data_IF_241382518404
#
_entry.id   IF_241382518404
#
_cell.length_a   1.000
_cell.length_b   1.000
_cell.length_c   1.000
_cell.angle_alpha   90.00
_cell.angle_beta   90.00
_cell.angle_gamma   90.00
#
_symmetry.space_group_name_H-M   'P 1'
#
loop_
_entity.id
_entity.type
_entity.pdbx_description
1 polymer ?
#
# COMPACT_ATOMS: atom_id res chain seq x y z
N UNK A 1 38.38 27.54 56.99
CA UNK A 1 37.91 26.37 56.25
C UNK A 1 37.64 27.32 54.78
N UNK A 2 38.08 27.02 53.88
CA UNK A 2 37.92 27.67 52.51
C UNK A 2 36.77 27.07 51.88
N UNK A 3 35.96 27.82 51.54
CA UNK A 3 35.12 27.71 51.00
C UNK A 3 35.07 27.43 49.35
N UNK A 4 35.51 26.69 48.69
CA UNK A 4 35.37 27.02 47.10
C UNK A 4 33.86 27.01 46.77
N UNK A 5 33.63 27.70 45.64
CA UNK A 5 32.40 27.82 44.89
C UNK A 5 31.88 26.69 43.92
N UNK A 6 31.06 25.91 43.87
CA UNK A 6 30.61 24.88 43.05
C UNK A 6 30.30 25.88 41.79
N UNK A 7 30.84 24.94 40.74
CA UNK A 7 30.93 25.51 39.87
C UNK A 7 29.74 25.29 39.28
N UNK A 8 28.99 26.42 38.70
CA UNK A 8 27.05 25.91 38.51
C UNK A 8 27.69 26.21 36.65
N UNK A 9 26.97 24.62 36.74
CA UNK A 9 27.07 23.97 35.41
C UNK A 9 26.69 24.94 34.63
N UNK A 10 26.62 26.34 33.12
CA UNK A 10 25.86 26.80 32.48
C UNK A 10 25.25 25.76 31.51
N UNK A 11 24.35 25.58 31.03
CA UNK A 11 23.25 24.79 30.53
C UNK A 11 24.23 24.58 29.08
N UNK A 12 24.89 23.67 28.98
CA UNK A 12 25.97 23.57 27.77
C UNK A 12 24.90 24.25 26.38
N UNK A 13 24.72 24.91 25.92
CA UNK A 13 24.35 25.65 24.90
C UNK A 13 25.15 25.05 23.49
N UNK A 14 23.88 23.68 22.74
CA UNK A 14 25.32 23.26 21.87
C UNK A 14 25.69 24.15 20.82
N UNK A 15 27.14 23.97 20.48
CA UNK A 15 27.58 24.48 19.52
C UNK A 15 27.05 24.48 17.75
N UNK A 16 27.60 24.98 16.95
CA UNK A 16 26.56 25.34 15.59
C UNK A 16 26.53 23.89 15.08
N UNK A 17 27.46 22.66 15.19
CA UNK A 17 27.18 21.62 14.20
C UNK A 17 26.18 21.02 15.65
N UNK A 18 26.45 21.20 16.76
CA UNK A 18 24.86 20.39 17.47
C UNK A 18 23.63 20.59 17.19
N UNK A 19 23.91 22.02 17.00
CA UNK A 19 22.39 22.58 16.78
C UNK A 19 22.39 22.65 15.07
N UNK A 20 22.95 22.24 13.97
CA UNK A 20 22.64 21.51 13.32
C UNK A 20 21.89 20.33 13.09
N UNK A 21 22.65 19.28 13.87
CA UNK A 21 22.12 17.78 14.07
C UNK A 21 20.76 17.36 14.57
N UNK A 22 20.52 18.24 15.56
CA UNK A 22 19.03 18.89 16.36
C UNK A 22 18.00 19.35 15.37
N UNK A 23 18.31 20.57 14.40
CA UNK A 23 17.68 20.72 13.33
C UNK A 23 17.48 19.23 12.43
N UNK A 24 18.56 18.63 11.70
CA UNK A 24 17.98 17.87 11.03
C UNK A 24 17.34 16.40 11.67
N UNK A 25 17.27 16.43 13.21
CA UNK A 25 16.57 15.18 13.97
C UNK A 25 15.28 15.87 14.19
N UNK A 26 14.96 17.02 13.91
CA UNK A 26 13.72 17.85 14.10
C UNK A 26 13.04 17.45 12.99
N UNK A 27 13.78 17.72 11.47
CA UNK A 27 12.94 17.88 10.33
C UNK A 27 12.51 16.38 10.18
N UNK A 28 13.73 15.49 10.22
CA UNK A 28 13.44 13.81 9.84
C UNK A 28 12.00 13.44 10.31
N UNK A 29 11.58 13.74 11.75
CA UNK A 29 10.50 13.50 12.20
C UNK A 29 9.57 14.02 11.75
N UNK A 30 9.26 14.75 11.81
CA UNK A 30 8.31 15.51 10.70
C UNK A 30 8.19 15.10 9.39
N UNK A 31 9.02 14.80 8.61
CA UNK A 31 8.81 14.10 7.28
C UNK A 31 8.36 12.78 7.59
N UNK A 32 6.91 12.60 7.04
CA UNK A 32 6.47 11.20 6.87
C UNK A 32 6.60 10.51 5.78
N UNK A 33 7.42 9.76 4.94
CA UNK A 33 7.62 8.99 3.92
C UNK A 33 6.74 7.84 3.67
N UNK A 34 6.91 6.77 4.46
CA UNK A 34 5.78 5.71 4.55
C UNK A 34 6.08 5.15 5.31
N UNK A 35 4.78 4.13 5.95
CA UNK A 35 5.09 3.59 7.22
C UNK A 35 4.28 2.41 6.54
N UNK A 36 4.40 1.18 7.61
CA UNK A 36 3.54 0.06 7.97
C UNK A 36 2.29 -0.09 8.65
N UNK A 37 1.45 -0.28 7.62
CA UNK A 37 -0.16 -0.22 8.29
C UNK A 37 -0.78 -1.32 8.30
N UNK A 38 -1.61 -1.99 9.24
CA UNK A 38 -2.59 -2.89 9.21
C UNK A 38 -3.85 -2.34 9.16
N UNK A 39 -4.49 -3.23 7.64
CA UNK A 39 -5.75 -2.34 7.67
C UNK A 39 -7.16 -2.96 8.42
N UNK A 40 -7.89 -2.05 9.36
CA UNK A 40 -8.52 -2.65 10.12
C UNK A 40 -10.04 -2.86 9.63
N UNK A 41 -10.55 -2.00 8.05
CA UNK A 41 -11.57 -2.03 7.41
C UNK A 41 -11.30 -1.64 6.24
N UNK A 42 -11.55 -2.20 5.25
CA UNK A 42 -11.83 -1.95 3.53
C UNK A 42 -13.20 -2.20 3.08
N UNK A 43 -13.55 -0.59 2.28
CA UNK A 43 -14.58 0.29 1.46
C UNK A 43 -14.58 -0.30 -0.03
N UNK A 44 -15.11 -1.10 -0.40
CA UNK A 44 -14.99 -1.30 -1.78
C UNK A 44 -15.58 -0.52 -2.90
N UNK A 45 -16.79 0.28 -2.35
CA UNK A 45 -17.02 1.23 -2.54
C UNK A 45 -16.43 2.60 -3.44
N UNK A 46 -15.32 3.23 -2.57
CA UNK A 46 -15.00 4.20 -1.80
C UNK A 46 -13.46 3.99 -2.30
N UNK A 47 -13.05 2.83 -2.48
CA UNK A 47 -11.95 1.66 -2.28
C UNK A 47 -10.67 2.34 -1.42
N UNK A 48 -10.94 2.87 -0.57
CA UNK A 48 -10.82 3.19 0.49
C UNK A 48 -10.47 2.18 2.07
N UNK A 49 -9.42 2.62 2.83
CA UNK A 49 -8.96 1.44 4.13
C UNK A 49 -9.24 2.11 5.42
N UNK A 50 -9.30 2.31 6.45
CA UNK A 50 -9.16 2.42 7.72
C UNK A 50 -7.78 1.55 8.29
N UNK A 51 -7.03 1.99 8.46
CA UNK A 51 -5.31 2.04 8.69
C UNK A 51 -5.07 2.29 9.83
N UNK A 52 -4.14 1.28 10.79
CA UNK A 52 -3.55 1.25 12.27
C UNK A 52 -1.97 1.61 11.60
N UNK A 53 -1.10 2.26 12.00
CA UNK A 53 0.52 2.04 11.71
C UNK A 53 0.48 0.90 12.80
N UNK A 54 1.52 0.72 12.75
CA UNK A 54 2.12 -0.87 12.90
C UNK A 54 2.91 -0.30 13.86
N UNK A 55 4.46 0.23 13.37
CA UNK A 55 5.60 1.00 14.45
C UNK A 55 5.25 2.39 14.77
N UNK A 56 5.15 2.11 16.15
CA UNK A 56 5.45 3.40 16.90
C UNK A 56 6.28 4.08 16.73
N UNK A 57 6.23 5.33 17.43
CA UNK A 57 7.44 6.66 17.66
C UNK A 57 8.10 6.08 18.57
N UNK A 58 9.51 6.36 19.01
CA UNK A 58 9.58 6.60 20.17
C UNK A 58 10.22 8.48 20.49
N UNK A 59 9.84 9.00 21.55
CA UNK A 59 9.66 10.56 21.74
C UNK A 59 10.08 10.35 23.04
N UNK A 60 11.76 10.48 23.78
CA UNK A 60 11.73 11.14 24.92
C UNK A 60 11.80 9.79 26.29
N UNK A 61 11.95 8.70 25.26
CA UNK A 61 12.12 6.96 25.46
C UNK A 61 10.41 6.99 25.68
N UNK A 62 9.28 7.28 25.69
CA UNK A 62 7.91 6.76 25.21
C UNK A 62 7.75 6.64 24.25
N UNK A 63 6.93 5.03 23.91
CA UNK A 63 6.43 4.72 23.08
C UNK A 63 5.05 5.77 22.79
N UNK A 64 4.96 6.34 21.50
CA UNK A 64 3.94 7.42 20.66
C UNK A 64 3.09 6.39 19.82
N UNK A 65 2.07 6.33 20.24
CA UNK A 65 1.28 5.48 19.08
C UNK A 65 0.61 6.42 17.76
N UNK A 66 0.75 6.01 16.23
CA UNK A 66 0.09 6.87 15.41
C UNK A 66 -1.71 6.63 15.73
N UNK A 67 -2.44 7.90 15.22
CA UNK A 67 -3.57 7.91 15.29
C UNK A 67 -4.09 6.78 13.91
N UNK A 68 -5.57 5.93 14.17
CA UNK A 68 -6.02 5.20 13.03
C UNK A 68 -6.19 6.74 12.24
N UNK A 69 -5.16 6.37 10.77
CA UNK A 69 -5.37 6.87 9.31
C UNK A 69 -6.84 6.61 9.02
N UNK A 70 -8.03 7.16 9.21
CA UNK A 70 -9.12 6.85 8.14
C UNK A 70 -9.54 7.46 6.74
N UNK A 71 -9.93 6.30 6.10
CA UNK A 71 -10.75 6.60 4.44
C UNK A 71 -9.34 6.88 3.76
N UNK A 72 -7.89 6.13 3.79
CA UNK A 72 -6.99 5.87 3.54
C UNK A 72 -7.19 5.33 1.96
N UNK A 73 -6.96 6.44 0.66
CA UNK A 73 -7.13 5.92 -0.43
C UNK A 73 -6.17 4.43 -0.70
N UNK A 74 -6.42 3.55 -1.57
CA UNK A 74 -5.98 2.18 -1.96
C UNK A 74 -5.65 2.00 -3.29
N UNK A 75 -4.20 2.12 -3.46
CA UNK A 75 -4.09 1.62 -5.08
C UNK A 75 -4.50 0.22 -5.36
N UNK A 76 -4.97 0.45 -6.54
CA UNK A 76 -5.69 -0.59 -7.16
C UNK A 76 -4.69 -0.66 -8.36
N UNK A 77 -4.03 -2.38 -9.03
CA UNK A 77 -3.22 -2.34 -10.00
C UNK A 77 -4.16 -2.18 -11.43
N UNK A 78 -4.43 -1.15 -12.04
CA UNK A 78 -5.16 -0.90 -12.95
C UNK A 78 -4.19 -0.08 -14.12
N UNK A 79 -5.16 0.00 -15.51
CA UNK A 79 -4.50 0.97 -16.52
C UNK A 79 -5.29 0.70 -17.68
N UNK A 80 -5.98 1.51 -18.36
CA UNK A 80 -6.91 1.87 -19.45
C UNK A 80 -8.17 1.31 -18.14
N UNK A 81 -8.51 0.27 -19.45
CA UNK A 81 -10.07 0.06 -18.89
C UNK A 81 -9.85 -1.23 -17.67
N UNK A 82 -8.44 -1.57 -17.72
CA UNK A 82 -8.21 -3.30 -17.00
C UNK A 82 -7.65 -2.96 -15.79
N UNK A 83 -8.43 -3.69 -14.80
CA UNK A 83 -7.89 -4.03 -13.19
C UNK A 83 -7.67 -5.09 -12.47
N UNK A 84 -6.91 -5.39 -12.15
CA UNK A 84 -6.60 -6.71 -11.14
C UNK A 84 -6.83 -6.41 -10.00
N UNK A 85 -8.08 -7.22 -9.10
CA UNK A 85 -8.32 -6.93 -8.17
C UNK A 85 -7.98 -8.19 -7.41
N UNK A 86 -8.23 -7.96 -5.75
CA UNK A 86 -8.28 -9.10 -5.05
C UNK A 86 -8.98 -8.64 -3.21
N UNK A 87 -9.50 -9.86 -3.03
CA UNK A 87 -10.48 -9.59 -1.44
C UNK A 87 -9.18 -8.92 -0.97
N UNK A 88 -9.25 -7.69 0.08
CA UNK A 88 -9.12 -7.05 0.75
C UNK A 88 -9.58 -7.04 2.34
N UNK A 89 -8.54 -7.54 3.14
CA UNK A 89 -9.51 -7.82 4.49
C UNK A 89 -8.98 -7.12 5.47
N UNK A 90 -9.71 -7.27 6.93
CA UNK A 90 -9.04 -6.76 8.27
C UNK A 90 -7.87 -6.95 8.61
N UNK A 91 -6.49 -7.13 9.01
CA UNK A 91 -5.59 -7.76 9.22
C UNK A 91 -4.32 -7.92 8.37
N UNK A 92 -4.68 -7.05 6.64
CA UNK A 92 -3.56 -7.32 5.50
C UNK A 92 -2.78 -6.11 6.07
N UNK A 93 -1.27 -6.78 5.64
CA UNK A 93 -0.63 -5.87 6.15
C UNK A 93 -0.28 -5.06 4.37
N UNK A 94 -0.19 -3.40 4.96
CA UNK A 94 0.00 -2.70 3.83
C UNK A 94 1.37 -1.77 3.65
N UNK A 95 2.03 -0.98 2.80
CA UNK A 95 2.71 0.32 3.01
C UNK A 95 1.81 1.32 2.56
N UNK A 96 1.72 2.05 3.36
CA UNK A 96 1.38 3.87 3.25
C UNK A 96 2.08 4.82 2.77
N UNK A 97 2.26 5.19 1.97
CA UNK A 97 2.39 6.21 1.23
C UNK A 97 2.29 7.72 1.66
N UNK A 98 2.66 8.18 2.00
CA UNK A 98 2.40 10.23 2.29
C UNK A 98 3.01 10.89 1.17
N UNK A 99 1.99 11.36 0.86
CA UNK A 99 2.05 12.23 -0.75
C UNK A 99 3.32 13.71 -0.11
N UNK A 100 3.84 14.43 -0.89
CA UNK A 100 4.98 15.82 -0.44
C UNK A 100 4.03 16.56 -0.42
N UNK A 101 2.08 16.80 -0.83
CA UNK A 101 1.34 17.87 -0.83
C UNK A 101 0.50 17.10 -0.87
N UNK A 102 -0.61 18.36 0.02
CA UNK A 102 -2.46 18.06 0.03
C UNK A 102 -2.72 17.52 -1.35
N UNK A 103 -3.17 16.37 -1.41
CA UNK A 103 -3.70 15.61 -1.94
C UNK A 103 -5.44 15.97 -2.20
N UNK A 104 -5.79 16.49 -1.85
CA UNK A 104 -8.17 16.91 -1.69
C UNK A 104 -8.10 16.75 -2.37
N UNK A 105 -7.87 18.07 -3.07
CA UNK A 105 -8.32 18.55 -4.35
C UNK A 105 -8.56 17.62 -5.67
N UNK A 106 -7.07 16.94 -6.04
CA UNK A 106 -7.03 15.84 -6.62
C UNK A 106 -8.07 14.85 -6.77
N UNK A 107 -7.75 14.39 -5.42
CA UNK A 107 -8.45 13.10 -5.33
C UNK A 107 -9.99 13.46 -5.20
N UNK A 108 -10.60 14.97 -4.68
CA UNK A 108 -12.34 14.52 -4.76
C UNK A 108 -12.16 15.27 -6.21
N UNK A 109 -11.75 15.66 -6.75
CA UNK A 109 -12.31 16.20 -8.47
C UNK A 109 -11.65 15.31 -9.48
N UNK A 110 -10.60 14.57 -9.59
CA UNK A 110 -10.09 13.99 -9.78
C UNK A 110 -9.37 14.17 -11.66
N UNK A 111 -9.29 15.61 -11.48
CA UNK A 111 -8.47 16.80 -12.25
C UNK A 111 -7.56 16.78 -12.19
N UNK A 112 -6.25 17.09 -13.19
CA UNK A 112 -4.61 17.54 -13.48
C UNK A 112 -4.48 18.65 -13.05
N UNK A 113 -3.25 19.39 -12.57
CA UNK A 113 -3.33 20.40 -12.34
C UNK A 113 -3.82 21.40 -11.45
N UNK A 114 -4.64 20.48 -10.18
CA UNK A 114 -4.78 21.14 -9.03
C UNK A 114 -4.06 21.77 -8.60
N UNK A 115 -4.05 23.34 -7.54
CA UNK A 115 -3.12 23.58 -6.35
C UNK A 115 -3.51 22.78 -5.48
N UNK A 116 -2.55 21.97 -4.04
CA UNK A 116 -3.48 21.88 -2.75
C UNK A 116 -4.24 22.98 -2.61
N UNK A 117 -4.87 22.30 -1.48
CA UNK A 117 -5.69 23.39 -0.83
C UNK A 117 -5.09 23.44 0.61
N UNK A 118 -3.91 23.28 0.91
CA UNK A 118 -3.30 23.95 2.35
C UNK A 118 -1.65 23.58 1.78
N UNK A 119 -1.08 24.16 2.34
CA UNK A 119 0.78 24.42 2.54
C UNK A 119 1.17 23.00 3.00
N UNK A 120 0.17 21.93 3.82
CA UNK A 120 0.69 20.89 4.18
C UNK A 120 1.49 20.13 3.55
N UNK A 121 2.85 19.86 3.68
CA UNK A 121 3.66 18.72 3.36
C UNK A 121 3.27 17.05 4.09
N UNK A 122 4.01 16.07 3.38
CA UNK A 122 4.37 14.73 4.17
C UNK A 122 3.44 14.24 5.34
N UNK A 123 1.89 14.89 5.36
CA UNK A 123 0.95 14.35 6.21
C UNK A 123 0.27 13.47 6.46
N UNK A 124 0.01 12.90 7.39
CA UNK A 124 -0.51 11.56 7.86
C UNK A 124 -1.91 11.13 7.43
N UNK A 125 -2.41 12.82 6.45
CA UNK A 125 -3.50 12.67 5.52
C UNK A 125 -3.27 12.84 4.19
N UNK A 126 -2.40 13.02 3.78
CA UNK A 126 -2.20 12.58 2.44
C UNK A 126 -1.34 11.22 1.74
N UNK A 127 -1.97 10.21 2.67
CA UNK A 127 -1.20 8.83 2.91
C UNK A 127 -2.59 8.35 1.58
N UNK A 128 -1.56 7.39 0.93
CA UNK A 128 -2.32 6.34 -0.12
C UNK A 128 -1.80 4.66 0.38
N UNK A 129 -2.43 3.72 0.27
CA UNK A 129 -1.87 2.69 0.72
C UNK A 129 -1.69 1.11 -0.24
N UNK A 130 -0.35 0.86 -0.46
CA UNK A 130 -0.38 -0.41 -1.55
C UNK A 130 -0.03 -1.80 -0.21
N UNK A 131 -1.56 -2.39 -0.49
CA UNK A 131 -1.08 -3.64 0.28
C UNK A 131 -0.52 -4.83 -0.74
N UNK A 132 -0.45 -5.95 0.10
CA UNK A 132 0.32 -7.08 -0.40
C UNK A 132 2.33 -7.26 0.08
N UNK A 133 2.15 -6.37 1.32
CA UNK A 133 3.36 -6.91 2.06
C UNK A 133 3.00 -8.20 2.99
N UNK A 134 4.42 -8.53 3.36
CA UNK A 134 4.32 -10.12 4.10
C UNK A 134 5.87 -9.48 5.21
N UNK A 135 5.40 -10.24 5.89
CA UNK A 135 6.42 -10.22 7.10
C UNK A 135 7.13 -10.99 7.37
N UNK A 136 8.53 -11.28 7.64
CA UNK A 136 9.47 -12.06 7.52
C UNK A 136 9.29 -13.57 8.59
N UNK A 137 8.31 -13.56 9.52
CA UNK A 137 7.65 -14.72 10.03
C UNK A 137 6.03 -14.91 9.47
N UNK A 138 5.95 -14.42 8.74
CA UNK A 138 4.75 -14.88 8.04
C UNK A 138 4.66 -14.41 6.20
N UNK A 139 5.90 -15.05 5.67
CA UNK A 139 6.01 -15.40 4.16
C UNK A 139 5.05 -16.02 3.54
N UNK A 140 4.90 -15.00 2.10
CA UNK A 140 3.67 -16.12 1.60
C UNK A 140 4.33 -17.45 0.96
N UNK A 141 3.33 -18.57 1.15
CA UNK A 141 3.69 -19.88 1.32
C UNK A 141 4.06 -20.40 -0.18
N UNK A 142 3.48 -20.02 -0.81
CA UNK A 142 3.54 -20.59 -1.87
C UNK A 142 3.93 -19.90 -2.89
N UNK A 143 5.12 -19.55 -3.35
CA UNK A 143 5.88 -18.36 -3.90
C UNK A 143 6.64 -19.07 -4.73
N UNK A 144 6.01 -19.40 -6.19
CA UNK A 144 6.60 -19.36 -6.90
C UNK A 144 7.99 -19.14 -8.32
N UNK A 145 8.99 -20.00 -8.35
CA UNK A 145 10.19 -19.55 -8.67
C UNK A 145 10.35 -19.67 -10.10
N UNK A 146 8.75 -20.45 -10.71
CA UNK A 146 9.30 -21.30 -12.41
C UNK A 146 8.43 -20.11 -13.04
N UNK A 147 7.24 -19.57 -12.61
CA UNK A 147 6.02 -18.85 -13.44
C UNK A 147 5.01 -17.88 -12.74
N UNK A 148 4.47 -17.53 -13.36
CA UNK A 148 3.19 -16.10 -12.54
C UNK A 148 2.49 -17.27 -12.42
N UNK A 149 2.22 -17.04 -10.23
CA UNK A 149 1.22 -17.87 -10.22
C UNK A 149 -0.30 -16.89 -9.76
N UNK A 150 -1.38 -17.38 -9.54
CA UNK A 150 -2.45 -17.19 -9.33
C UNK A 150 -2.86 -18.27 -8.16
N UNK A 151 -2.50 -17.73 -6.98
CA UNK A 151 -3.00 -18.27 -5.46
C UNK A 151 -4.10 -17.63 -4.93
N UNK A 152 -5.99 -17.91 -5.73
CA UNK A 152 -6.75 -18.11 -4.86
C UNK A 152 -7.99 -19.09 -5.44
N UNK A 153 -9.07 -19.32 -4.59
CA UNK A 153 -10.30 -20.86 -4.67
C UNK A 153 -10.45 -20.69 -6.13
N UNK A 154 -10.85 -18.86 -6.23
CA UNK A 154 -11.80 -18.38 -7.51
C UNK A 154 -10.86 -17.51 -8.52
N UNK A 155 -10.87 -17.73 -9.44
CA UNK A 155 -10.23 -16.62 -10.14
C UNK A 155 -11.34 -16.15 -11.61
N UNK A 156 -11.44 -14.96 -11.66
CA UNK A 156 -12.53 -14.65 -12.58
C UNK A 156 -12.04 -13.75 -13.51
N UNK A 157 -11.72 -14.15 -14.76
CA UNK A 157 -11.95 -13.34 -16.35
C UNK A 157 -12.91 -12.66 -17.02
N UNK A 158 -13.06 -11.27 -16.32
CA UNK A 158 -14.18 -10.69 -17.22
C UNK A 158 -13.65 -10.00 -18.55
N UNK A 159 -13.50 -10.89 -19.57
CA UNK A 159 -13.10 -10.32 -21.20
C UNK A 159 -12.41 -12.08 -21.61
N UNK A 160 -12.12 -12.36 -22.84
CA UNK A 160 -11.09 -13.20 -23.28
C UNK A 160 -9.88 -13.20 -22.94
N UNK A 161 -9.78 -14.54 -22.27
CA UNK A 161 -8.73 -15.30 -21.93
C UNK A 161 -7.92 -15.79 -23.10
N UNK A 162 -6.73 -15.16 -23.66
CA UNK A 162 -5.95 -15.71 -25.09
C UNK A 162 -4.80 -16.31 -24.53
N UNK A 163 -4.59 -17.56 -25.22
CA UNK A 163 -3.45 -18.35 -24.83
C UNK A 163 -2.76 -18.81 -26.11
N UNK A 164 -1.38 -17.75 -26.10
CA UNK A 164 -1.02 -17.58 -27.25
C UNK A 164 -0.65 -19.35 -28.23
N UNK A 165 -0.35 -20.04 -27.55
CA UNK A 165 0.47 -21.28 -28.01
C UNK A 165 -0.80 -22.60 -27.68
N UNK A 166 -2.02 -22.06 -27.17
CA UNK A 166 -3.11 -22.76 -27.36
C UNK A 166 -3.38 -23.51 -28.61
N UNK A 167 -3.73 -24.68 -28.55
CA UNK A 167 -4.36 -25.40 -30.10
C UNK A 167 -5.64 -25.05 -30.26
N UNK A 168 -6.18 -24.66 -31.20
CA UNK A 168 -7.68 -24.22 -31.85
C UNK A 168 -8.14 -25.21 -32.59
N UNK A 169 -9.34 -25.82 -32.49
CA UNK A 169 -10.09 -26.69 -33.33
C UNK A 169 -11.70 -26.67 -32.89
N UNK A 170 -12.36 -27.98 -33.59
CA UNK A 170 -13.50 -28.66 -33.26
C UNK A 170 -13.38 -30.23 -33.13
N UNK A 171 -13.75 -30.91 -32.27
CA UNK A 171 -14.30 -32.15 -32.25
C UNK A 171 -15.58 -32.65 -31.59
N UNK A 172 -16.08 -34.03 -32.17
CA UNK A 172 -17.50 -34.59 -31.39
C UNK A 172 -17.16 -35.65 -30.58
N UNK A 173 -17.86 -35.39 -29.41
CA UNK A 173 -18.55 -36.10 -28.75
C UNK A 173 -18.89 -37.62 -28.93
N UNK A 174 -18.68 -38.41 -28.65
CA UNK A 174 -19.74 -40.25 -28.79
C UNK A 174 -21.28 -39.79 -28.78
N UNK A 175 -21.47 -38.50 -28.07
CA UNK A 175 -23.12 -38.70 -27.85
C UNK A 175 -23.27 -37.30 -28.61
N UNK A 176 -22.45 -37.01 -30.06
CA UNK A 176 -22.75 -36.22 -31.12
C UNK A 176 -23.05 -34.77 -30.82
N UNK A 177 -22.53 -34.27 -29.52
CA UNK A 177 -22.10 -33.01 -29.25
C UNK A 177 -20.66 -32.23 -29.89
N UNK A 178 -20.90 -31.42 -30.16
CA UNK A 178 -19.15 -30.57 -31.08
C UNK A 178 -19.02 -29.53 -30.12
N UNK A 179 -17.57 -29.65 -29.37
CA UNK A 179 -16.69 -29.37 -28.79
C UNK A 179 -16.15 -28.33 -29.67
N UNK A 180 -16.21 -26.80 -29.20
CA UNK A 180 -15.41 -25.77 -30.26
C UNK A 180 -14.26 -25.57 -29.31
N UNK A 181 -12.50 -25.50 -29.72
CA UNK A 181 -11.51 -25.24 -28.69
C UNK A 181 -11.08 -23.92 -29.30
N UNK A 182 -10.84 -22.38 -28.68
CA UNK A 182 -10.14 -21.30 -28.85
C UNK A 182 -8.70 -21.70 -28.13
N UNK A 183 -7.68 -21.48 -28.77
CA UNK A 183 -6.74 -21.00 -27.53
C UNK A 183 -5.86 -22.27 -26.72
N UNK A 184 -6.64 -22.99 -26.94
CA UNK A 184 -6.82 -24.57 -26.05
C UNK A 184 -7.83 -24.20 -25.02
N UNK A 185 -8.80 -23.40 -24.85
CA UNK A 185 -9.92 -23.18 -24.23
C UNK A 185 -11.30 -23.54 -25.07
N UNK A 186 -12.12 -24.46 -24.49
CA UNK A 186 -13.55 -24.85 -24.66
C UNK A 186 -14.35 -23.98 -24.57
N UNK A 187 -14.52 -23.04 -25.83
CA UNK A 187 -15.91 -22.07 -25.85
C UNK A 187 -17.19 -21.98 -26.14
N UNK A 188 -17.23 -23.38 -26.90
CA UNK A 188 -18.53 -24.14 -27.36
C UNK A 188 -18.76 -25.68 -26.70
N UNK A 189 -19.89 -25.84 -26.55
CA UNK A 189 -20.54 -27.40 -26.75
C UNK A 189 -21.70 -27.16 -27.06
N UNK A 190 -22.16 -27.41 -28.71
CA UNK A 190 -23.40 -27.46 -29.06
C UNK A 190 -23.74 -28.40 -29.51
N UNK A 191 -25.17 -29.29 -29.44
CA UNK A 191 -25.44 -30.39 -29.75
C UNK A 191 -26.74 -29.94 -30.87
#
# INVERSE_FOLDING_TARGET
>A
MSTYPTPTQSPIQPDERGLQLLLKDELSRDLNCHQIGIIQAFYPATQTADININIAEIYNGDLIQYPTLLSVPVIILHGGVGAITFPITKGDICLVLFNDRDMDSWYTSGQTGNAPNTTRTHSLSDGVALVGLFSGKNPLSAYSMLGIEINHPSVQVNGNLHVSTGASGSFSTVDGATVTVADGIITNISR
#
